data_IF_039597048505
#
_entry.id   IF_039597048505
#
_cell.length_a   1.000
_cell.length_b   1.000
_cell.length_c   1.000
_cell.angle_alpha   90.00
_cell.angle_beta   90.00
_cell.angle_gamma   90.00
#
_symmetry.space_group_name_H-M   'P 1'
#
loop_
_entity.id
_entity.type
_entity.pdbx_description
1 polymer ?
#
# COMPACT_ATOMS: atom_id res chain seq x y z
N UNK A 1 -26.68 3.59 25.25
CA UNK A 1 -25.29 3.96 24.18
C UNK A 1 -24.09 2.72 24.05
N UNK A 2 -24.47 1.70 23.54
CA UNK A 2 -23.59 0.49 24.03
C UNK A 2 -22.04 0.77 23.65
N UNK A 3 -21.16 0.40 24.21
CA UNK A 3 -19.90 0.45 24.07
C UNK A 3 -19.08 0.39 22.73
N UNK A 4 -20.07 -0.59 22.01
CA UNK A 4 -19.34 -1.61 20.77
C UNK A 4 -19.96 -0.28 19.60
N UNK A 5 -20.95 0.49 20.04
CA UNK A 5 -21.50 1.23 19.18
C UNK A 5 -20.62 2.69 19.04
N UNK A 6 -20.21 3.13 20.21
CA UNK A 6 -19.14 4.14 20.26
C UNK A 6 -18.01 3.61 19.67
N UNK A 7 -17.41 2.82 20.32
CA UNK A 7 -16.24 2.44 19.34
C UNK A 7 -16.23 2.17 17.40
N UNK A 8 -17.45 1.68 17.08
CA UNK A 8 -17.60 1.98 15.87
C UNK A 8 -17.66 3.38 15.23
N UNK A 9 -18.28 4.12 15.82
CA UNK A 9 -18.10 5.84 15.44
C UNK A 9 -16.97 6.21 15.58
N UNK A 10 -15.70 5.96 17.06
CA UNK A 10 -14.45 6.69 17.00
C UNK A 10 -14.14 5.97 15.19
N UNK A 11 -14.39 4.89 15.24
CA UNK A 11 -13.32 4.20 14.20
C UNK A 11 -13.92 5.15 12.69
N UNK A 12 -15.39 5.44 12.55
CA UNK A 12 -15.36 6.00 11.51
C UNK A 12 -15.24 7.16 11.89
N UNK A 13 -15.50 8.11 12.85
CA UNK A 13 -14.61 9.56 12.67
C UNK A 13 -13.28 9.84 12.17
N UNK A 14 -12.26 9.01 13.01
CA UNK A 14 -11.37 8.40 12.19
C UNK A 14 -10.58 8.72 10.93
N UNK A 15 -11.81 7.51 10.45
CA UNK A 15 -11.58 6.99 8.96
C UNK A 15 -11.62 8.18 7.66
N UNK A 16 -13.07 8.98 8.35
CA UNK A 16 -13.47 10.19 7.65
C UNK A 16 -12.53 11.25 7.94
N UNK A 17 -11.80 11.82 8.69
CA UNK A 17 -10.81 12.48 9.34
C UNK A 17 -8.73 12.35 8.20
N UNK A 18 -9.08 10.69 8.07
CA UNK A 18 -7.96 10.59 7.82
C UNK A 18 -8.02 10.63 6.21
N UNK A 19 -9.45 10.45 5.74
CA UNK A 19 -9.55 10.09 3.76
C UNK A 19 -10.12 12.27 3.53
N UNK A 20 -10.18 13.03 4.69
CA UNK A 20 -10.65 14.30 4.38
C UNK A 20 -11.90 14.67 4.33
N UNK A 21 -12.39 14.07 4.75
CA UNK A 21 -14.35 14.11 4.75
C UNK A 21 -14.19 14.97 5.90
N UNK A 22 -15.27 15.63 5.88
CA UNK A 22 -15.76 16.59 7.18
C UNK A 22 -17.43 16.17 7.23
N UNK A 23 -18.50 15.66 6.70
CA UNK A 23 -19.50 15.05 7.69
C UNK A 23 -19.56 13.82 6.96
N UNK A 24 -20.47 13.61 8.71
CA UNK A 24 -20.98 12.38 9.11
C UNK A 24 -22.69 12.08 8.99
N UNK A 25 -23.09 10.97 8.80
CA UNK A 25 -24.31 11.14 8.94
C UNK A 25 -25.02 11.33 9.96
N UNK A 26 -24.79 11.18 10.96
CA UNK A 26 -24.86 12.06 12.03
C UNK A 26 -24.91 13.54 12.04
N UNK A 27 -24.22 14.16 11.46
CA UNK A 27 -23.72 15.50 11.57
C UNK A 27 -24.58 16.21 10.50
N UNK A 28 -25.07 15.59 9.52
CA UNK A 28 -25.82 16.07 8.12
C UNK A 28 -27.60 15.84 9.23
N UNK A 29 -27.75 14.54 9.74
CA UNK A 29 -29.25 14.61 10.36
C UNK A 29 -29.35 15.22 11.30
N UNK A 30 -28.32 15.82 12.52
CA UNK A 30 -28.52 17.02 13.72
C UNK A 30 -28.58 18.41 12.54
N UNK A 31 -28.15 18.52 11.53
CA UNK A 31 -27.74 20.27 10.95
C UNK A 31 -29.14 20.90 10.68
N UNK A 32 -29.09 21.59 11.80
CA UNK A 32 -30.52 23.01 11.85
C UNK A 32 -29.60 24.11 10.93
N UNK A 33 -30.96 24.45 10.07
CA UNK A 33 -30.52 25.39 9.02
C UNK A 33 -31.74 26.49 9.54
N UNK A 34 -30.83 28.41 9.88
CA UNK A 34 -31.77 29.18 9.67
C UNK A 34 -32.53 29.43 8.61
N UNK A 35 -34.21 29.65 9.08
CA UNK A 35 -34.94 29.99 8.03
C UNK A 35 -34.65 31.70 7.74
N UNK A 36 -35.35 31.69 6.25
CA UNK A 36 -34.92 33.26 6.05
C UNK A 36 -35.96 33.50 4.82
N UNK A 37 -36.44 34.77 4.72
CA UNK A 37 -37.91 35.27 4.01
C UNK A 37 -37.97 34.73 2.90
N UNK A 38 -36.68 34.55 2.38
CA UNK A 38 -36.66 33.36 0.95
C UNK A 38 -36.20 32.33 1.01
N UNK A 39 -36.18 31.33 0.79
CA UNK A 39 -35.44 29.87 1.26
C UNK A 39 -35.91 28.65 0.50
N UNK A 40 -35.32 27.31 0.51
CA UNK A 40 -35.72 26.21 0.04
C UNK A 40 -36.65 25.94 1.33
N UNK A 41 -37.53 24.82 0.50
CA UNK A 41 -38.97 24.12 1.51
C UNK A 41 -38.18 23.53 1.96
N UNK A 42 -38.32 23.18 3.38
CA UNK A 42 -37.80 22.71 4.55
C UNK A 42 -38.28 21.13 4.60
N UNK A 43 -39.46 20.55 3.96
CA UNK A 43 -39.82 18.77 3.23
C UNK A 43 -38.81 18.87 2.12
N UNK A 44 -38.93 19.78 1.18
CA UNK A 44 -38.03 19.26 0.38
C UNK A 44 -36.48 18.82 0.75
N UNK A 45 -35.94 19.60 1.65
CA UNK A 45 -34.77 19.97 1.92
C UNK A 45 -34.10 18.52 2.53
N UNK A 46 -35.16 18.52 3.93
CA UNK A 46 -35.51 17.16 4.90
C UNK A 46 -35.12 15.72 3.97
N UNK A 47 -36.42 15.95 2.55
CA UNK A 47 -36.29 15.03 1.95
C UNK A 47 -34.93 14.27 0.74
N UNK A 48 -34.16 15.68 0.92
CA UNK A 48 -33.05 15.23 0.26
C UNK A 48 -31.97 15.01 1.15
N UNK A 49 -31.78 15.23 2.39
CA UNK A 49 -30.95 14.95 3.08
C UNK A 49 -30.95 13.89 3.70
N UNK A 50 -32.35 12.96 4.06
CA UNK A 50 -32.12 11.55 3.80
C UNK A 50 -31.58 10.87 3.16
N UNK A 51 -31.82 11.12 1.78
CA UNK A 51 -31.13 10.80 0.57
C UNK A 51 -29.85 10.39 0.48
N UNK A 52 -29.23 12.07 1.07
CA UNK A 52 -27.40 12.04 0.91
C UNK A 52 -27.21 11.03 2.31
N UNK A 53 -28.04 10.74 3.50
CA UNK A 53 -27.47 10.50 4.88
C UNK A 53 -27.19 9.13 4.08
N UNK A 54 -28.27 8.39 3.81
CA UNK A 54 -28.23 6.56 3.61
C UNK A 54 -26.80 6.35 2.05
N UNK A 55 -26.46 7.94 1.34
CA UNK A 55 -25.61 7.32 0.61
C UNK A 55 -24.32 7.85 1.56
N UNK A 56 -24.00 8.90 2.45
CA UNK A 56 -23.24 8.91 3.12
C UNK A 56 -22.86 7.19 3.91
N UNK A 57 -23.73 6.37 4.76
CA UNK A 57 -23.67 5.20 5.08
C UNK A 57 -22.96 4.03 3.98
N UNK A 58 -23.85 4.06 2.90
CA UNK A 58 -22.79 3.65 1.87
C UNK A 58 -21.87 3.84 1.24
N UNK A 59 -21.55 4.78 1.33
CA UNK A 59 -19.95 5.50 1.50
C UNK A 59 -18.93 5.11 2.56
N UNK A 60 -19.40 4.77 3.65
CA UNK A 60 -18.45 4.30 4.74
C UNK A 60 -19.02 2.83 4.57
N UNK A 61 -19.75 1.89 4.22
CA UNK A 61 -19.67 0.78 4.50
C UNK A 61 -18.52 -0.10 3.25
N UNK A 62 -18.65 0.60 1.96
CA UNK A 62 -18.13 0.52 0.75
C UNK A 62 -15.97 0.73 1.31
N UNK A 63 -16.36 1.93 1.93
CA UNK A 63 -14.67 2.15 2.47
C UNK A 63 -14.24 1.41 3.41
N UNK A 64 -14.56 1.48 4.34
CA UNK A 64 -14.68 0.08 5.57
C UNK A 64 -13.88 -1.40 4.72
N UNK A 65 -15.32 -1.63 3.79
CA UNK A 65 -15.48 -2.96 3.10
C UNK A 65 -13.44 -3.10 2.11
N UNK A 66 -12.87 -1.89 1.12
CA UNK A 66 -12.17 -1.79 0.69
C UNK A 66 -10.90 -1.64 1.55
N UNK A 67 -11.05 -0.66 2.52
CA UNK A 67 -9.96 -0.63 3.22
C UNK A 67 -9.11 -1.91 4.43
N UNK A 68 -10.18 -3.39 4.09
CA UNK A 68 -10.13 -4.14 5.26
C UNK A 68 -9.54 -5.73 4.36
N UNK A 69 -10.36 -5.29 3.11
CA UNK A 69 -9.47 -5.85 1.62
C UNK A 69 -8.22 -5.67 1.15
N UNK A 70 -7.95 -4.47 1.32
CA UNK A 70 -6.47 -4.07 1.02
C UNK A 70 -5.73 -4.06 1.99
N UNK A 71 -5.78 -4.65 3.36
CA UNK A 71 -5.11 -4.84 4.64
C UNK A 71 -4.64 -6.23 4.68
N UNK A 72 -5.58 -7.04 4.05
CA UNK A 72 -5.59 -8.73 3.54
C UNK A 72 -4.63 -8.68 3.09
N UNK A 73 -4.72 -7.96 1.79
CA UNK A 73 -3.96 -8.10 0.19
C UNK A 73 -2.57 -7.50 1.08
N UNK A 74 -2.50 -6.59 1.64
CA UNK A 74 -1.18 -5.77 2.24
C UNK A 74 -0.17 -7.59 2.68
N UNK A 75 -1.05 -8.06 4.14
CA UNK A 75 -0.78 -9.15 4.65
C UNK A 75 -0.01 -10.40 4.11
N UNK A 76 -1.02 -10.89 2.79
CA UNK A 76 -0.75 -11.51 1.89
C UNK A 76 0.76 -11.24 1.18
N UNK A 77 0.60 -10.40 0.45
CA UNK A 77 2.01 -9.92 0.22
C UNK A 77 3.29 -9.94 0.98
N UNK A 78 2.88 -9.50 2.30
CA UNK A 78 3.99 -9.78 3.08
C UNK A 78 4.78 -11.38 3.28
N UNK A 79 3.43 -11.81 3.71
CA UNK A 79 3.96 -13.12 4.20
C UNK A 79 4.48 -13.97 2.37
N UNK A 80 3.56 -14.01 1.35
CA UNK A 80 4.74 -14.41 0.26
C UNK A 80 6.27 -13.82 0.17
N UNK A 81 6.16 -12.29 0.45
CA UNK A 81 7.71 -11.69 0.28
C UNK A 81 8.24 -12.58 1.59
N UNK A 82 7.66 -12.88 2.67
CA UNK A 82 8.46 -13.65 3.92
C UNK A 82 8.80 -14.63 3.63
N UNK A 83 8.06 -15.78 2.91
CA UNK A 83 8.39 -17.20 2.19
C UNK A 83 9.58 -17.02 1.19
N UNK A 84 9.17 -15.91 0.19
CA UNK A 84 10.67 -16.04 -0.80
C UNK A 84 11.64 -15.42 -0.35
N UNK A 85 12.05 -14.83 1.24
CA UNK A 85 13.29 -14.39 1.40
C UNK A 85 13.67 -15.48 2.92
N UNK A 86 12.54 -16.69 3.26
CA UNK A 86 12.99 -17.37 4.36
C UNK A 86 13.35 -18.83 3.47
N UNK A 87 13.17 -19.02 1.51
CA UNK A 87 14.04 -19.75 0.77
C UNK A 87 15.47 -19.08 1.20
N UNK A 88 16.30 -19.77 1.63
CA UNK A 88 17.61 -19.46 1.25
C UNK A 88 17.86 -19.49 -0.05
N UNK A 89 18.06 -18.56 -1.02
CA UNK A 89 18.14 -18.34 -2.62
C UNK A 89 19.54 -19.12 -2.75
N UNK A 90 19.76 -20.28 -2.49
CA UNK A 90 20.83 -21.38 -3.01
C UNK A 90 20.87 -20.77 -4.12
N UNK A 91 21.95 -20.16 -4.61
CA UNK A 91 21.98 -19.95 -6.02
C UNK A 91 21.63 -20.62 -7.07
N UNK A 92 21.37 -19.66 -8.09
CA UNK A 92 20.39 -21.46 -9.15
C UNK A 92 21.61 -22.28 -9.71
N UNK A 93 21.41 -23.10 -9.52
CA UNK A 93 22.50 -23.75 -9.70
C UNK A 93 22.17 -23.97 -11.31
N UNK A 94 22.71 -23.34 -12.11
CA UNK A 94 23.20 -23.60 -13.66
C UNK A 94 23.69 -24.14 -14.07
N UNK A 95 23.28 -25.52 -14.54
CA UNK A 95 23.79 -26.91 -15.62
C UNK A 95 24.95 -27.66 -14.32
N UNK A 96 24.71 -27.55 -13.01
CA UNK A 96 24.96 -28.33 -11.97
C UNK A 96 26.33 -28.31 -11.60
N UNK A 97 26.65 -26.97 -11.58
CA UNK A 97 28.22 -25.84 -10.94
C UNK A 97 27.63 -25.20 -10.18
N UNK A 98 28.01 -25.41 -8.59
CA UNK A 98 27.79 -24.79 -7.54
C UNK A 98 27.89 -23.23 -7.86
N UNK A 99 27.42 -22.25 -7.60
CA UNK A 99 28.08 -20.60 -8.02
C UNK A 99 28.80 -19.87 -6.92
N UNK A 100 29.17 -20.52 -6.08
CA UNK A 100 30.31 -20.55 -5.21
C UNK A 100 31.63 -20.90 -5.67
N UNK A 101 31.36 -22.02 -6.50
CA UNK A 101 32.83 -22.40 -7.20
C UNK A 101 33.22 -21.84 -8.30
N UNK A 102 32.27 -20.97 -8.93
CA UNK A 102 32.24 -20.61 -10.25
C UNK A 102 32.76 -19.55 -9.80
N UNK A 103 32.16 -18.98 -8.69
CA UNK A 103 33.02 -17.22 -8.48
C UNK A 103 34.28 -17.42 -8.18
N UNK A 104 34.88 -18.76 -7.01
CA UNK A 104 36.26 -19.30 -7.06
C UNK A 104 37.55 -19.21 -7.94
N UNK A 105 36.72 -19.63 -8.88
CA UNK A 105 37.52 -20.28 -10.35
C UNK A 105 37.50 -18.71 -11.10
N UNK A 106 36.68 -18.03 -11.54
CA UNK A 106 36.53 -16.25 -11.76
C UNK A 106 37.51 -15.51 -11.55
N UNK A 107 37.72 -15.51 -9.99
CA UNK A 107 38.74 -14.83 -9.30
C UNK A 107 40.11 -15.49 -9.71
N UNK A 108 40.10 -16.68 -10.11
CA UNK A 108 41.52 -17.47 -10.03
C UNK A 108 41.71 -16.92 -11.24
N UNK A 109 41.25 -16.71 -12.44
CA UNK A 109 41.38 -16.61 -13.77
C UNK A 109 41.87 -15.11 -14.01
N UNK A 110 40.71 -14.35 -13.14
CA UNK A 110 40.69 -12.60 -12.99
C UNK A 110 42.38 -12.35 -12.63
N UNK A 111 43.45 -13.16 -11.86
CA UNK A 111 44.49 -12.86 -11.31
C UNK A 111 45.23 -13.42 -12.01
N UNK A 112 45.24 -14.58 -12.57
CA UNK A 112 46.48 -14.93 -13.53
C UNK A 112 46.18 -14.25 -14.89
N UNK A 113 44.83 -13.38 -15.33
CA UNK A 113 44.98 -13.02 -16.54
C UNK A 113 45.95 -11.67 -16.38
N UNK A 114 45.49 -11.07 -14.86
CA UNK A 114 46.00 -9.93 -14.28
C UNK A 114 47.67 -9.94 -14.64
N UNK A 115 47.83 -11.30 -13.93
CA UNK A 115 49.40 -11.19 -13.70
C UNK A 115 50.21 -11.65 -15.15
N UNK A 116 49.59 -12.35 -16.26
CA UNK A 116 49.68 -12.26 -17.63
C UNK A 116 49.85 -11.00 -18.25
N UNK A 117 48.95 -10.23 -17.79
CA UNK A 117 48.62 -8.70 -18.35
C UNK A 117 50.21 -7.64 -18.04
N UNK A 118 50.00 -7.66 -16.28
CA UNK A 118 51.40 -7.13 -16.60
C UNK A 118 52.95 -7.91 -17.05
N UNK A 119 52.72 -9.28 -17.25
CA UNK A 119 53.93 -10.01 -17.78
C UNK A 119 53.79 -9.20 -19.51
N UNK A 120 53.24 -8.20 -20.48
CA UNK A 120 53.39 -8.51 -21.23
C UNK A 120 53.44 -6.62 -21.37
N UNK A 121 54.62 -6.30 -21.69
CA UNK A 121 55.23 -4.81 -22.35
C UNK A 121 54.25 -4.41 -22.93
N UNK A 122 53.29 -3.27 -22.40
CA UNK A 122 52.68 -2.84 -23.31
C UNK A 122 53.74 -2.30 -24.50
N UNK A 123 53.55 -2.56 -25.68
CA UNK A 123 53.76 -2.51 -27.08
C UNK A 123 52.88 -0.93 -27.18
N UNK A 124 53.34 -0.22 -26.47
CA UNK A 124 52.77 1.58 -26.94
C UNK A 124 53.29 1.40 -28.40
N UNK A 125 52.14 1.74 -28.93
CA UNK A 125 52.64 2.10 -30.78
C UNK A 125 53.83 2.97 -31.18
N UNK A 126 54.64 2.15 -31.87
CA UNK A 126 55.29 3.28 -33.15
C UNK A 126 55.00 2.91 -34.75
N UNK A 127 54.39 3.21 -35.58
CA UNK A 127 54.31 3.29 -36.60
C UNK A 127 53.04 2.37 -37.45
#
# INVERSE_FOLDING_TARGET
MDEHMKRRLDKQRKLFSQLGITLDALTIHEKEFGMKLRGYDAEEVDTFLDSVIKDYERFYATIADLMDKWQEQQIELREMKAETKAIPVAPPIVRGIDPRELEDVIIKLENNIRQLKDRLPQSEGYL
#
